data_IF_351637395621
#
_entry.id   IF_351637395621
#
_cell.length_a   1.000
_cell.length_b   1.000
_cell.length_c   1.000
_cell.angle_alpha   90.00
_cell.angle_beta   90.00
_cell.angle_gamma   90.00
#
_symmetry.space_group_name_H-M   'P 1'
#
loop_
_entity.id
_entity.type
_entity.pdbx_description
1 polymer ?
#
# COMPACT_ATOMS: atom_id res chain seq x y z
N UNK A 1 -24.68 -25.45 1.74
CA UNK A 1 -24.12 -24.73 2.15
C UNK A 1 -23.25 -23.94 0.75
N UNK A 2 -23.38 -22.86 0.25
CA UNK A 2 -22.59 -22.21 -1.04
C UNK A 2 -21.27 -21.78 -0.43
N UNK A 3 -20.53 -21.92 -1.51
CA UNK A 3 -18.91 -21.48 -0.89
C UNK A 3 -18.77 -20.16 -1.22
N UNK A 4 -17.74 -19.42 -0.10
CA UNK A 4 -17.68 -17.62 -0.03
C UNK A 4 -16.60 -17.04 -0.78
N UNK A 5 -16.59 -16.58 -1.86
CA UNK A 5 -15.38 -16.16 -2.51
C UNK A 5 -15.06 -14.84 -1.83
N UNK A 6 -13.65 -14.78 -1.58
CA UNK A 6 -13.49 -14.07 -1.48
C UNK A 6 -11.98 -12.97 -2.03
N UNK A 7 -11.76 -11.88 -2.31
CA UNK A 7 -10.76 -11.92 -3.13
C UNK A 7 -10.23 -10.66 -2.32
N UNK A 8 -8.50 -10.43 -2.71
CA UNK A 8 -7.70 -9.47 -1.89
C UNK A 8 -7.19 -8.83 -3.18
N UNK A 9 -6.79 -7.34 -2.68
CA UNK A 9 -5.58 -6.69 -3.59
C UNK A 9 -4.13 -6.46 -2.68
N UNK A 10 -3.13 -7.14 -3.93
CA UNK A 10 -1.74 -7.21 -2.89
C UNK A 10 -0.93 -6.23 -3.81
N UNK A 11 -0.26 -5.77 -2.81
CA UNK A 11 0.85 -4.21 -3.25
C UNK A 11 1.85 -5.40 -2.67
N UNK A 12 3.42 -5.54 -3.85
CA UNK A 12 4.44 -6.12 -3.88
C UNK A 12 5.59 -4.90 -3.67
N UNK A 13 6.35 -4.79 -2.73
CA UNK A 13 7.56 -3.77 -2.87
C UNK A 13 8.97 -4.96 -2.99
N UNK A 14 10.23 -4.67 -3.36
CA UNK A 14 11.74 -5.42 -2.84
C UNK A 14 12.83 -4.48 -2.73
N UNK A 15 13.34 -4.75 -2.00
CA UNK A 15 15.04 -4.21 -1.76
C UNK A 15 15.61 -5.03 -2.82
N UNK A 16 16.53 -4.19 -3.10
CA UNK A 16 16.75 -2.59 -3.23
C UNK A 16 16.03 -1.51 -3.77
N UNK A 17 14.87 -1.96 -4.76
CA UNK A 17 14.70 -1.24 -5.90
C UNK A 17 13.72 -0.34 -5.29
N UNK A 18 12.91 -0.72 -3.82
CA UNK A 18 11.93 0.38 -3.90
C UNK A 18 11.96 1.57 -2.05
N UNK A 19 13.05 0.68 -1.62
CA UNK A 19 13.13 1.08 0.02
C UNK A 19 15.20 0.44 0.01
N UNK A 20 15.65 1.74 0.57
CA UNK A 20 16.99 1.13 1.03
C UNK A 20 16.89 0.59 2.92
N UNK A 21 15.70 0.72 3.21
CA UNK A 21 15.80 0.80 4.88
C UNK A 21 14.07 -0.02 4.98
N UNK A 22 14.27 -0.69 5.92
CA UNK A 22 12.83 -2.02 6.40
C UNK A 22 11.77 -1.39 5.94
N UNK A 23 11.70 0.08 7.10
CA UNK A 23 10.13 0.48 7.03
C UNK A 23 9.95 1.36 5.60
N UNK A 24 10.84 1.71 4.64
CA UNK A 24 10.42 2.18 3.86
C UNK A 24 10.01 0.92 2.66
N UNK A 25 10.16 -0.24 2.85
CA UNK A 25 9.95 -1.41 2.35
C UNK A 25 8.36 -1.27 2.26
N UNK A 26 7.94 -0.94 3.69
CA UNK A 26 6.53 -1.86 4.34
C UNK A 26 5.21 -0.53 3.95
N UNK A 27 6.16 0.63 3.39
CA UNK A 27 5.36 1.78 3.16
C UNK A 27 5.03 1.36 1.56
N UNK A 28 5.96 1.03 0.84
CA UNK A 28 6.46 1.40 -0.52
C UNK A 28 5.13 0.28 -0.82
N UNK A 29 5.65 -1.18 0.15
CA UNK A 29 3.95 -2.16 -0.18
C UNK A 29 3.00 -2.04 0.30
N UNK A 30 2.48 -0.95 1.15
CA UNK A 30 1.31 -0.54 1.41
C UNK A 30 0.60 0.75 0.36
N UNK A 31 1.61 1.72 -0.48
CA UNK A 31 1.23 1.87 -1.20
C UNK A 31 0.62 1.46 -2.70
N UNK A 32 1.54 0.22 -2.85
CA UNK A 32 1.15 -0.50 -3.83
C UNK A 32 -0.42 -0.99 -3.62
N UNK A 33 -0.62 -1.29 -2.64
CA UNK A 33 -1.88 -2.04 -1.88
C UNK A 33 -3.45 -1.07 -2.86
N UNK A 34 -2.97 0.31 -2.80
CA UNK A 34 -3.84 1.91 -2.86
C UNK A 34 -3.69 1.57 -4.36
N UNK A 35 -3.05 1.21 -4.73
CA UNK A 35 -3.03 1.13 -6.76
C UNK A 35 -4.11 -0.24 -6.77
N UNK A 36 -3.17 -1.27 -6.84
CA UNK A 36 -4.34 -2.01 -6.66
C UNK A 36 -5.78 -2.14 -6.51
N UNK A 37 -6.22 -1.70 -5.52
CA UNK A 37 -7.62 -0.79 -4.82
C UNK A 37 -8.03 -0.20 -6.13
N UNK A 38 -7.39 1.06 -6.36
CA UNK A 38 -8.03 1.84 -7.94
C UNK A 38 -7.67 1.14 -9.14
N UNK A 39 -7.02 0.38 -9.40
CA UNK A 39 -7.43 -0.36 -10.43
C UNK A 39 -8.93 -1.29 -10.77
N UNK A 40 -9.70 -1.47 -9.91
CA UNK A 40 -10.38 -2.21 -9.82
C UNK A 40 -10.95 -3.35 -8.84
N UNK A 41 -9.58 -3.32 -7.52
CA UNK A 41 -9.54 -4.40 -6.20
C UNK A 41 -9.86 -5.68 -7.38
N UNK A 42 -9.13 -6.86 -6.44
CA UNK A 42 -8.26 -8.03 -7.01
C UNK A 42 -7.27 -8.29 -7.59
N UNK A 43 -7.00 -7.34 -7.44
CA UNK A 43 -5.01 -6.87 -8.58
C UNK A 43 -4.15 -7.00 -7.59
N UNK A 44 -2.97 -7.11 -8.28
CA UNK A 44 -1.45 -7.10 -7.69
C UNK A 44 -0.67 -5.84 -8.30
N UNK A 45 -0.56 -5.32 -7.33
CA UNK A 45 0.66 -4.00 -7.52
C UNK A 45 1.99 -4.00 -7.77
N UNK A 46 2.84 -3.83 -8.37
CA UNK A 46 4.74 -3.65 -8.22
C UNK A 46 4.74 -1.90 -8.41
N UNK A 47 5.28 -1.28 -7.64
CA UNK A 47 5.54 0.00 -7.81
C UNK A 47 6.14 0.76 -6.70
N UNK A 48 7.56 1.13 -7.56
CA UNK A 48 8.39 2.15 -7.06
C UNK A 48 7.54 3.93 -6.72
N UNK A 49 6.98 3.78 -5.48
CA UNK A 49 6.33 5.03 -5.37
C UNK A 49 7.56 5.44 -4.33
N UNK A 50 7.91 7.35 -4.43
CA UNK A 50 8.47 7.97 -3.73
C UNK A 50 7.54 7.64 -2.32
N UNK A 51 8.45 7.57 -1.32
CA UNK A 51 7.94 7.14 0.17
C UNK A 51 6.79 8.58 0.26
N UNK A 52 5.23 7.59 0.66
CA UNK A 52 4.50 8.65 0.97
C UNK A 52 4.68 9.68 1.97
N UNK A 53 4.86 10.79 1.72
CA UNK A 53 5.16 12.11 2.99
C UNK A 53 4.34 11.30 4.05
N UNK A 54 4.68 11.28 5.21
CA UNK A 54 4.60 11.16 6.80
C UNK A 54 2.85 11.17 6.74
N UNK A 55 1.91 10.71 7.03
CA UNK A 55 0.45 11.46 7.51
C UNK A 55 0.80 12.53 8.27
N UNK A 56 0.01 13.63 7.24
CA UNK A 56 0.32 15.33 7.54
C UNK A 56 -0.38 14.83 9.03
N UNK A 57 0.10 15.42 10.38
CA UNK A 57 -0.14 15.40 11.61
C UNK A 57 -1.67 15.96 11.30
N UNK A 58 -2.68 15.03 12.26
CA UNK A 58 -4.47 15.22 12.26
C UNK A 58 -4.49 16.73 12.34
N UNK A 59 -5.21 17.75 11.59
CA UNK A 59 -5.21 19.32 12.06
C UNK A 59 -5.43 18.92 13.57
N UNK A 60 -4.87 19.84 14.34
CA UNK A 60 -4.97 19.81 15.58
C UNK A 60 -6.79 20.41 16.42
N UNK A 61 -7.55 19.14 16.34
CA UNK A 61 -9.04 19.56 16.66
C UNK A 61 -8.55 20.24 18.20
N UNK A 62 -9.13 21.83 17.91
CA UNK A 62 -8.81 22.91 19.18
C UNK A 62 -10.48 22.20 19.67
N UNK A 63 -10.42 21.91 20.87
CA UNK A 63 -11.27 21.56 22.07
C UNK A 63 -11.55 22.89 22.86
#
# INVERSE_FOLDING_TARGET
>A
MRPFSLTCSIGVASFPIHASVPSGLVVAADAAVYVAKRAGKNWCAWRALPPLPSPLPSPLVRS
#
